data_IF_843883316755
#
_entry.id   IF_843883316755
#
_cell.length_a   1.000
_cell.length_b   1.000
_cell.length_c   1.000
_cell.angle_alpha   90.00
_cell.angle_beta   90.00
_cell.angle_gamma   90.00
#
_symmetry.space_group_name_H-M   'P 1'
#
loop_
_entity.id
_entity.type
_entity.pdbx_description
1 polymer ?
#
# COMPACT_ATOMS: atom_id res chain seq x y z
N UNK A 1 26.23 26.89 6.01
CA UNK A 1 27.04 26.89 4.76
C UNK A 1 25.95 27.46 3.71
N UNK A 2 26.49 27.88 2.64
CA UNK A 2 25.52 27.92 1.76
C UNK A 2 25.29 26.49 0.70
N UNK A 3 24.03 26.35 0.15
CA UNK A 3 24.04 25.46 -0.81
C UNK A 3 25.34 24.70 -1.28
N UNK A 4 25.65 26.11 -2.52
CA UNK A 4 26.58 25.66 -3.15
C UNK A 4 27.92 25.49 -2.45
N UNK A 5 28.12 26.28 -1.49
CA UNK A 5 29.26 25.21 -0.29
C UNK A 5 29.17 24.28 -0.41
N UNK A 6 27.88 23.66 0.37
CA UNK A 6 27.88 22.04 0.79
C UNK A 6 28.16 21.39 -0.20
N UNK A 7 27.48 21.72 -1.55
CA UNK A 7 27.97 20.37 -2.38
C UNK A 7 29.71 20.52 -3.36
N UNK A 8 30.09 21.95 -3.74
CA UNK A 8 31.55 21.88 -3.71
C UNK A 8 32.45 21.07 -2.83
N UNK A 9 31.95 21.48 -1.24
CA UNK A 9 33.17 20.80 -0.59
C UNK A 9 32.77 19.74 -0.42
N UNK A 10 31.82 19.02 -0.62
CA UNK A 10 31.04 17.71 -0.50
C UNK A 10 32.24 16.80 -1.57
N UNK A 11 31.23 17.27 -3.04
CA UNK A 11 32.41 16.70 -4.38
C UNK A 11 33.61 16.90 -4.47
N UNK A 12 34.25 17.72 -3.91
CA UNK A 12 36.30 17.99 -4.37
C UNK A 12 36.46 17.40 -3.45
N UNK A 13 35.84 16.94 -2.05
CA UNK A 13 36.84 16.42 -0.82
C UNK A 13 36.50 14.80 -0.97
N UNK A 14 35.48 13.93 -1.96
CA UNK A 14 35.20 13.02 -1.90
C UNK A 14 35.85 12.12 -2.43
N UNK A 15 36.75 12.36 -3.11
CA UNK A 15 38.03 11.49 -3.53
C UNK A 15 38.84 11.54 -3.00
N UNK A 16 39.64 12.24 -1.93
CA UNK A 16 40.74 12.02 -0.66
C UNK A 16 39.59 11.47 0.15
N UNK A 17 38.49 11.47 1.07
CA UNK A 17 37.64 10.98 1.49
C UNK A 17 37.85 9.62 2.11
N UNK A 18 37.47 9.31 1.08
CA UNK A 18 37.68 7.63 0.54
C UNK A 18 38.74 7.06 0.71
N UNK A 19 40.29 7.44 0.95
CA UNK A 19 40.90 6.47 1.40
C UNK A 19 41.33 7.01 2.94
N UNK A 20 40.33 7.93 3.31
CA UNK A 20 40.25 8.12 4.61
C UNK A 20 39.87 7.14 5.52
N UNK A 21 39.95 7.64 6.91
CA UNK A 21 38.78 7.26 7.64
C UNK A 21 37.65 7.43 7.94
N UNK A 22 36.44 6.25 8.16
CA UNK A 22 35.44 6.36 7.60
C UNK A 22 34.20 7.25 9.08
N UNK A 23 34.77 6.41 9.78
CA UNK A 23 34.64 7.12 11.12
C UNK A 23 34.22 8.37 11.93
N UNK A 24 33.42 9.06 11.80
CA UNK A 24 33.39 10.69 12.15
C UNK A 24 33.52 11.69 11.45
N UNK A 25 34.36 10.99 10.12
CA UNK A 25 34.45 12.08 8.51
C UNK A 25 33.68 13.09 8.91
N UNK A 26 34.53 14.56 8.45
CA UNK A 26 34.08 15.66 7.99
C UNK A 26 33.38 15.46 7.22
N UNK A 27 33.39 15.06 6.13
CA UNK A 27 32.52 15.16 4.57
C UNK A 27 31.48 14.40 4.30
N UNK A 28 31.90 13.15 5.32
CA UNK A 28 30.29 11.96 5.71
C UNK A 28 29.78 12.80 6.30
N UNK A 29 29.92 13.90 7.26
CA UNK A 29 28.75 14.64 8.37
C UNK A 29 28.56 15.94 7.42
N UNK A 30 29.37 16.16 6.67
CA UNK A 30 28.46 17.92 5.47
C UNK A 30 27.84 17.08 4.80
N UNK A 31 27.98 15.74 4.25
CA UNK A 31 26.44 15.37 3.67
C UNK A 31 25.40 15.14 4.27
N UNK A 32 25.48 14.45 5.97
CA UNK A 32 24.64 13.25 6.50
C UNK A 32 23.69 14.17 7.22
N UNK A 33 24.90 15.84 7.75
CA UNK A 33 23.87 16.76 8.57
C UNK A 33 23.86 18.05 7.91
N UNK A 34 24.87 18.59 7.05
CA UNK A 34 24.66 20.11 6.99
C UNK A 34 24.16 20.37 5.86
N UNK A 35 23.95 19.52 4.68
CA UNK A 35 23.37 19.50 3.15
C UNK A 35 21.97 19.21 3.56
N UNK A 36 21.44 18.16 4.76
CA UNK A 36 20.19 17.72 4.97
C UNK A 36 19.57 19.43 5.58
N UNK A 37 19.98 19.68 6.65
CA UNK A 37 19.71 20.74 7.47
C UNK A 37 19.41 22.11 5.69
N UNK A 38 20.74 22.33 4.91
CA UNK A 38 20.35 23.14 4.03
C UNK A 38 19.32 23.46 3.28
N UNK A 39 18.94 22.20 2.71
CA UNK A 39 17.89 21.33 2.11
C UNK A 39 16.50 21.68 2.46
N UNK A 40 16.49 21.07 4.16
CA UNK A 40 15.40 21.41 4.66
C UNK A 40 15.13 22.57 4.79
N UNK A 41 15.85 24.03 5.26
CA UNK A 41 15.88 25.29 4.98
C UNK A 41 15.11 25.58 3.93
N UNK A 42 15.25 25.29 2.77
CA UNK A 42 14.44 25.41 1.64
C UNK A 42 13.51 24.55 1.19
N UNK A 43 12.94 24.02 1.89
CA UNK A 43 11.69 23.34 1.59
C UNK A 43 10.61 24.18 2.05
N UNK A 44 9.98 24.17 1.20
CA UNK A 44 8.34 25.29 1.56
C UNK A 44 7.97 24.87 2.77
N UNK A 45 7.83 22.98 2.85
CA UNK A 45 6.66 22.59 3.55
C UNK A 45 7.88 21.26 3.90
N UNK A 46 9.01 21.71 5.02
CA UNK A 46 10.20 20.24 5.58
C UNK A 46 9.09 19.18 5.85
N UNK A 47 8.20 19.49 7.14
CA UNK A 47 7.58 18.41 7.79
C UNK A 47 7.02 17.77 6.79
N UNK A 48 6.44 18.13 5.50
CA UNK A 48 6.11 16.67 4.25
C UNK A 48 6.96 16.09 3.50
N UNK A 49 8.52 15.94 4.41
CA UNK A 49 9.66 15.47 3.33
C UNK A 49 10.36 14.98 4.25
N UNK A 50 10.71 13.33 3.66
CA UNK A 50 12.12 12.48 4.70
C UNK A 50 13.42 12.72 4.11
N UNK A 51 13.74 12.78 4.39
CA UNK A 51 15.35 13.46 3.60
C UNK A 51 16.47 12.47 4.39
N UNK A 52 17.35 11.75 3.39
CA UNK A 52 18.19 10.84 3.31
C UNK A 52 19.08 10.45 2.72
N UNK A 53 20.56 10.56 3.35
CA UNK A 53 21.65 10.47 2.82
C UNK A 53 22.39 9.58 3.17
N UNK A 54 23.30 9.07 2.35
CA UNK A 54 24.23 7.52 2.45
C UNK A 54 25.57 8.25 2.11
N UNK A 55 26.81 8.35 2.97
CA UNK A 55 28.02 8.29 2.57
C UNK A 55 28.63 6.81 2.64
N UNK A 56 27.52 5.92 3.01
CA UNK A 56 28.05 4.51 2.74
C UNK A 56 27.87 3.91 4.29
N UNK A 57 27.96 2.53 4.10
CA UNK A 57 27.49 1.84 5.87
C UNK A 57 28.65 0.88 6.12
N UNK A 58 29.76 1.71 7.00
CA UNK A 58 30.54 1.33 7.61
C UNK A 58 32.00 1.24 6.93
N UNK A 59 32.11 1.31 5.30
CA UNK A 59 32.77 1.64 4.29
C UNK A 59 32.10 2.85 3.33
N UNK A 60 32.99 3.52 2.85
CA UNK A 60 32.75 4.82 2.05
C UNK A 60 31.75 4.34 0.75
N UNK A 61 30.89 4.98 0.70
CA UNK A 61 30.38 4.80 -0.67
C UNK A 61 30.69 5.12 -2.10
N UNK A 62 30.91 4.42 -2.85
CA UNK A 62 31.23 4.72 -4.34
C UNK A 62 30.64 5.93 -5.09
N UNK A 63 29.28 6.26 -4.71
CA UNK A 63 28.21 7.02 -5.06
C UNK A 63 27.75 7.76 -3.97
N UNK A 64 27.87 8.49 -3.11
CA UNK A 64 27.34 9.36 -2.38
C UNK A 64 25.91 9.97 -2.57
N UNK A 65 24.69 9.64 -2.23
CA UNK A 65 23.66 11.05 -2.54
C UNK A 65 23.07 11.20 -1.23
N UNK A 66 22.14 11.71 -1.11
CA UNK A 66 20.48 12.51 -0.51
C UNK A 66 19.76 11.99 -1.12
N UNK A 67 18.47 11.53 -1.10
CA UNK A 67 17.00 11.62 -1.52
C UNK A 67 16.31 12.57 -0.36
N UNK A 68 15.22 12.92 -1.40
CA UNK A 68 14.09 13.65 -1.25
C UNK A 68 12.92 13.09 -1.06
N UNK A 69 12.05 12.48 0.22
CA UNK A 69 11.11 11.35 -0.30
C UNK A 69 10.02 12.05 0.31
N UNK A 70 8.98 11.85 -0.37
CA UNK A 70 7.60 12.37 0.23
C UNK A 70 7.07 11.14 1.42
N UNK A 71 6.85 10.56 2.58
CA UNK A 71 6.34 9.80 3.34
C UNK A 71 5.50 9.40 2.83
N UNK A 72 4.17 10.43 2.30
CA UNK A 72 2.89 9.95 1.57
C UNK A 72 2.95 9.14 0.05
N UNK A 73 4.49 8.96 -0.11
CA UNK A 73 4.43 8.79 -1.65
C UNK A 73 5.58 7.29 -1.15
N UNK A 74 6.48 7.57 -0.87
CA UNK A 74 7.62 6.89 -0.93
C UNK A 74 8.34 6.80 0.74
N UNK A 75 8.91 6.06 1.37
CA UNK A 75 9.56 6.14 2.69
C UNK A 75 11.00 5.61 2.29
N UNK A 76 11.21 4.89 1.12
CA UNK A 76 12.10 4.12 0.97
C UNK A 76 13.09 4.63 -0.80
N UNK A 77 14.50 4.85 -0.56
CA UNK A 77 15.16 4.41 -1.88
C UNK A 77 14.92 3.12 -3.12
N UNK A 78 14.56 2.06 -2.18
CA UNK A 78 14.44 0.97 -2.92
C UNK A 78 13.15 1.03 -3.97
N UNK A 79 11.73 1.96 -3.86
CA UNK A 79 10.73 1.78 -4.48
C UNK A 79 10.38 3.13 -4.68
N UNK A 80 9.47 3.86 -5.85
CA UNK A 80 8.80 5.12 -6.20
C UNK A 80 9.61 5.79 -6.93
N UNK A 81 9.20 6.99 -7.07
CA UNK A 81 9.78 8.04 -7.55
C UNK A 81 10.07 9.26 -6.07
N UNK A 82 11.33 9.88 -6.86
CA UNK A 82 11.91 10.92 -5.57
C UNK A 82 13.04 11.89 -6.21
N UNK A 83 13.00 12.64 -5.53
CA UNK A 83 13.97 13.72 -5.92
C UNK A 83 15.46 12.96 -5.52
N UNK A 84 16.52 13.27 -5.63
CA UNK A 84 18.05 12.75 -5.28
C UNK A 84 18.85 13.55 -5.68
N UNK A 85 20.06 13.91 -5.14
CA UNK A 85 21.39 14.57 -5.61
C UNK A 85 22.24 13.27 -5.29
N UNK A 86 22.93 13.10 -6.78
CA UNK A 86 23.74 12.08 -6.65
C UNK A 86 25.30 12.28 -7.32
N UNK A 87 26.13 12.61 -6.29
CA UNK A 87 27.85 12.91 -6.47
C UNK A 87 28.02 11.89 -7.76
N UNK A 88 29.34 12.05 -8.33
CA UNK A 88 30.64 11.58 -9.08
C UNK A 88 31.14 11.02 -8.59
N UNK A 89 31.53 9.42 -8.39
CA UNK A 89 32.56 8.85 -8.06
C UNK A 89 33.72 9.51 -8.09
N UNK A 90 34.43 10.17 -9.42
CA UNK A 90 35.37 10.53 -9.30
C UNK A 90 35.34 12.61 -8.75
N UNK A 91 34.12 12.64 -8.17
CA UNK A 91 34.63 13.84 -6.95
C UNK A 91 34.32 15.62 -8.28
N UNK A 92 34.00 15.00 -9.91
CA UNK A 92 34.00 16.05 -10.60
C UNK A 92 32.72 16.97 -10.59
N UNK A 93 31.85 16.59 -9.73
CA UNK A 93 30.30 17.40 -9.66
C UNK A 93 29.45 16.27 -9.56
N UNK A 94 27.86 16.91 -9.75
CA UNK A 94 27.08 16.57 -8.48
C UNK A 94 25.65 16.28 -9.24
N UNK A 95 25.07 15.76 -9.61
CA UNK A 95 23.49 15.80 -10.47
C UNK A 95 22.49 16.02 -9.17
N UNK A 96 21.39 16.84 -10.04
CA UNK A 96 20.12 16.72 -9.15
C UNK A 96 19.04 15.90 -10.03
N UNK A 97 18.39 15.19 -9.57
CA UNK A 97 17.79 14.05 -10.22
C UNK A 97 16.31 13.75 -9.82
N UNK A 98 15.60 13.27 -10.69
CA UNK A 98 14.27 13.21 -10.57
C UNK A 98 14.24 11.04 -10.29
N UNK A 99 15.27 10.78 -9.29
CA UNK A 99 15.39 9.47 -9.56
C UNK A 99 13.90 8.20 -9.26
N UNK A 100 14.03 7.00 -9.54
CA UNK A 100 13.12 5.77 -9.45
C UNK A 100 13.89 4.60 -8.65
N UNK A 101 13.71 3.87 -7.76
CA UNK A 101 14.16 2.66 -7.14
C UNK A 101 13.97 1.66 -8.14
N UNK A 102 15.08 1.10 -8.62
CA UNK A 102 15.17 0.12 -9.29
C UNK A 102 15.40 -1.64 -8.82
N UNK A 103 15.36 -1.70 -7.77
CA UNK A 103 15.70 -2.76 -6.54
C UNK A 103 14.68 -3.74 -7.14
N UNK A 104 13.19 -3.51 -7.59
CA UNK A 104 12.28 -4.67 -7.68
C UNK A 104 12.31 -4.44 -9.22
N UNK A 105 12.47 -3.66 -9.98
CA UNK A 105 12.23 -4.37 -11.34
C UNK A 105 14.12 -5.41 -12.03
N UNK A 106 15.22 -4.86 -10.92
CA UNK A 106 16.12 -6.29 -10.68
C UNK A 106 15.54 -7.35 -10.20
N UNK A 107 15.21 -7.80 -9.43
CA UNK A 107 14.78 -8.42 -8.71
C UNK A 107 14.07 -9.39 -9.80
N UNK A 108 12.78 -8.90 -10.10
CA UNK A 108 11.98 -9.19 -11.57
C UNK A 108 12.33 -9.75 -12.87
N UNK A 109 13.22 -8.82 -13.33
CA UNK A 109 13.47 -8.98 -14.79
C UNK A 109 14.79 -9.27 -14.74
N UNK A 110 16.11 -9.56 -13.64
CA UNK A 110 17.32 -9.10 -13.83
C UNK A 110 17.87 -8.14 -14.59
N UNK A 111 19.03 -7.74 -14.16
CA UNK A 111 19.82 -6.58 -14.86
C UNK A 111 19.64 -5.89 -16.09
N UNK A 112 19.19 -6.98 -17.38
CA UNK A 112 19.70 -6.42 -18.53
C UNK A 112 17.99 -6.08 -18.95
N UNK A 113 16.72 -6.98 -18.42
CA UNK A 113 15.51 -6.68 -18.89
C UNK A 113 15.28 -5.30 -17.94
N UNK A 114 15.76 -5.33 -16.72
CA UNK A 114 15.59 -3.93 -15.55
C UNK A 114 16.30 -2.59 -16.18
N UNK A 115 17.33 -2.64 -17.25
CA UNK A 115 17.44 -1.65 -18.14
C UNK A 115 16.33 -0.94 -18.91
N UNK A 116 15.87 -2.08 -19.33
CA UNK A 116 14.81 -1.60 -20.39
C UNK A 116 13.65 -1.16 -19.98
N UNK A 117 13.05 -2.04 -19.22
CA UNK A 117 11.83 -1.34 -18.19
C UNK A 117 12.41 -0.06 -17.33
N UNK A 118 13.26 0.31 -17.09
CA UNK A 118 13.52 1.50 -16.64
C UNK A 118 13.23 2.70 -17.47
N UNK A 119 13.66 2.22 -18.62
CA UNK A 119 13.40 3.34 -20.35
C UNK A 119 12.14 3.28 -20.18
N UNK A 120 11.09 2.58 -20.40
CA UNK A 120 10.21 2.46 -20.89
C UNK A 120 9.74 3.18 -19.29
N UNK A 121 9.92 2.97 -18.33
CA UNK A 121 9.35 3.97 -16.82
C UNK A 121 9.71 5.13 -17.17
N UNK A 122 11.09 5.77 -17.43
CA UNK A 122 11.77 6.56 -17.27
C UNK A 122 10.63 7.36 -18.86
N UNK A 123 10.49 6.98 -19.54
CA UNK A 123 9.52 7.44 -20.88
C UNK A 123 7.78 7.46 -20.30
N UNK A 124 7.57 7.13 -20.00
CA UNK A 124 6.29 7.37 -19.00
C UNK A 124 6.63 8.13 -17.75
N UNK A 125 7.17 8.69 -17.09
CA UNK A 125 7.32 9.76 -15.86
C UNK A 125 7.94 11.03 -16.69
N UNK A 126 8.10 11.07 -17.95
CA UNK A 126 8.63 12.06 -18.63
C UNK A 126 7.45 12.68 -19.35
N UNK A 127 6.42 11.29 -19.78
CA UNK A 127 5.19 12.05 -20.47
C UNK A 127 4.32 12.51 -19.43
N UNK A 128 4.68 12.49 -18.43
CA UNK A 128 3.62 12.99 -17.13
C UNK A 128 3.64 14.60 -17.26
N UNK A 129 4.82 14.94 -17.24
CA UNK A 129 5.32 16.66 -17.14
C UNK A 129 6.16 16.85 -18.01
N UNK A 130 5.75 17.84 -19.22
CA UNK A 130 7.01 18.45 -20.38
C UNK A 130 8.03 19.10 -19.65
N UNK A 131 7.89 20.09 -18.59
CA UNK A 131 9.26 20.36 -18.02
C UNK A 131 10.00 19.32 -17.72
N UNK A 132 10.62 18.09 -17.67
CA UNK A 132 11.33 16.95 -17.73
C UNK A 132 11.97 17.13 -19.09
N UNK A 133 11.60 17.99 -19.80
CA UNK A 133 12.18 18.12 -21.05
C UNK A 133 13.22 18.97 -20.90
N UNK A 134 13.30 19.86 -19.87
CA UNK A 134 14.53 20.74 -19.82
C UNK A 134 15.89 20.36 -18.79
N UNK A 135 15.05 18.83 -18.25
CA UNK A 135 15.75 17.94 -17.48
C UNK A 135 16.30 16.66 -18.10
N UNK A 136 16.88 16.95 -19.31
CA UNK A 136 17.39 15.32 -20.21
C UNK A 136 18.81 15.15 -19.93
N UNK A 137 19.36 15.48 -19.35
CA UNK A 137 21.25 15.78 -19.32
C UNK A 137 21.03 13.78 -18.42
N UNK A 138 21.79 13.32 -19.66
CA UNK A 138 22.23 11.48 -19.21
C UNK A 138 22.81 11.82 -17.82
N UNK A 139 22.56 10.74 -16.66
CA UNK A 139 23.38 10.76 -15.51
C UNK A 139 24.66 9.76 -15.69
N UNK A 140 25.87 10.36 -15.47
CA UNK A 140 27.17 9.80 -15.75
C UNK A 140 27.42 9.69 -14.44
N UNK A 141 27.93 8.60 -13.50
CA UNK A 141 28.25 8.76 -12.04
C UNK A 141 30.11 8.06 -12.49
N UNK A 142 30.65 7.80 -12.92
CA UNK A 142 31.89 7.48 -13.36
C UNK A 142 31.95 6.47 -12.19
N UNK A 143 31.17 5.68 -11.79
CA UNK A 143 31.23 4.44 -11.04
C UNK A 143 31.93 3.44 -11.77
N UNK A 144 32.78 2.84 -11.11
CA UNK A 144 33.50 1.19 -11.58
C UNK A 144 32.19 -0.07 -10.49
N UNK A 145 31.33 0.36 -10.13
CA UNK A 145 30.62 -0.66 -9.13
C UNK A 145 29.14 -0.47 -9.60
N UNK A 146 28.85 -1.38 -10.09
CA UNK A 146 27.45 -2.39 -10.54
C UNK A 146 26.56 -1.37 -10.01
N UNK A 147 26.28 -0.84 -8.14
CA UNK A 147 25.23 -0.95 -7.90
C UNK A 147 25.49 1.14 -8.13
N UNK A 148 26.81 2.02 -8.40
CA UNK A 148 26.63 3.26 -8.82
C UNK A 148 25.76 3.62 -10.24
N UNK A 149 26.56 2.49 -11.15
CA UNK A 149 25.92 2.54 -12.38
C UNK A 149 24.45 2.12 -12.59
N UNK A 150 23.90 1.51 -11.65
CA UNK A 150 22.50 1.45 -11.07
C UNK A 150 21.63 2.83 -11.25
N UNK A 151 22.34 3.44 -10.54
CA UNK A 151 21.63 4.95 -10.74
C UNK A 151 21.65 5.22 -11.82
N UNK A 152 22.46 5.82 -12.79
CA UNK A 152 22.79 6.43 -14.20
C UNK A 152 21.34 5.65 -14.96
N UNK A 153 20.54 4.87 -15.16
CA UNK A 153 19.40 4.68 -15.46
C UNK A 153 18.37 4.32 -15.21
N UNK A 154 18.15 4.91 -13.97
CA UNK A 154 17.25 4.97 -12.78
C UNK A 154 16.97 6.42 -12.54
N UNK A 155 16.68 7.49 -13.67
CA UNK A 155 16.50 9.05 -13.89
C UNK A 155 15.66 9.40 -14.86
N UNK A 156 14.97 9.77 -14.16
CA UNK A 156 13.50 10.22 -15.17
C UNK A 156 13.82 11.72 -16.26
N UNK A 157 14.63 12.03 -15.12
CA UNK A 157 15.57 13.30 -15.85
C UNK A 157 16.44 14.21 -14.48
N UNK A 158 17.58 15.03 -14.86
CA UNK A 158 18.51 15.11 -14.42
C UNK A 158 19.28 16.61 -14.76
N UNK A 159 19.55 17.56 -13.83
CA UNK A 159 20.51 18.64 -14.55
C UNK A 159 22.01 18.24 -13.60
N UNK A 160 23.08 18.22 -14.15
CA UNK A 160 24.50 18.15 -13.84
C UNK A 160 24.94 19.87 -13.35
N UNK A 161 25.72 19.59 -12.29
CA UNK A 161 26.83 20.39 -11.36
C UNK A 161 27.83 20.21 -11.87
N UNK A 162 28.76 21.07 -12.19
CA UNK A 162 30.19 20.60 -12.35
C UNK A 162 30.97 21.31 -11.55
N UNK A 163 31.77 20.49 -10.46
CA UNK A 163 32.58 21.70 -10.06
C UNK A 163 33.33 22.96 -10.15
N UNK A 164 33.76 22.38 -11.24
CA UNK A 164 34.83 23.76 -11.92
C UNK A 164 33.49 24.87 -12.31
N UNK A 165 32.29 24.51 -12.63
CA UNK A 165 31.15 25.13 -12.48
C UNK A 165 29.83 25.38 -11.82
N UNK A 166 30.38 25.42 -10.38
CA UNK A 166 29.26 25.03 -9.31
C UNK A 166 28.16 26.27 -9.70
N UNK A 167 27.03 26.20 -10.25
CA UNK A 167 25.72 27.58 -9.96
C UNK A 167 26.06 28.12 -8.34
N UNK A 168 25.41 29.25 -8.60
CA UNK A 168 25.31 30.29 -7.93
C UNK A 168 23.72 29.54 -6.42
N UNK A 169 23.96 30.11 -5.41
CA UNK A 169 22.83 29.55 -4.67
C UNK A 169 21.30 29.77 -5.41
N UNK A 170 20.97 30.75 -5.79
CA UNK A 170 19.79 31.29 -6.52
C UNK A 170 19.13 30.21 -7.47
N UNK A 171 20.13 29.74 -8.56
CA UNK A 171 19.89 28.89 -9.61
C UNK A 171 19.99 27.27 -8.71
N UNK A 172 21.02 26.77 -7.91
CA UNK A 172 20.74 25.85 -7.23
C UNK A 172 19.04 24.97 -6.52
N UNK A 173 18.46 26.29 -6.01
CA UNK A 173 17.78 26.34 -5.03
C UNK A 173 16.28 26.54 -6.15
N UNK A 174 16.29 27.35 -7.14
CA UNK A 174 15.20 27.40 -8.21
C UNK A 174 15.05 26.25 -8.76
N UNK A 175 15.78 25.55 -8.88
CA UNK A 175 16.56 24.06 -9.72
C UNK A 175 15.69 22.77 -8.96
N UNK A 176 15.98 23.36 -7.75
CA UNK A 176 15.00 21.97 -7.25
C UNK A 176 14.19 22.42 -6.46
N UNK A 177 13.53 23.74 -6.21
CA UNK A 177 11.91 24.06 -6.28
C UNK A 177 11.23 23.45 -7.25
N UNK A 178 11.36 23.76 -8.76
CA UNK A 178 10.80 23.53 -9.73
C UNK A 178 11.23 21.85 -10.02
N UNK A 179 12.09 21.16 -9.44
CA UNK A 179 12.17 19.63 -9.36
C UNK A 179 10.85 18.90 -8.70
N UNK A 180 10.71 19.72 -7.28
CA UNK A 180 10.01 19.11 -6.35
C UNK A 180 8.27 19.27 -6.39
N UNK A 181 8.25 20.37 -8.03
CA UNK A 181 6.81 20.67 -8.29
C UNK A 181 6.43 19.60 -9.01
N UNK A 182 7.23 19.39 -10.31
CA UNK A 182 7.51 18.28 -10.95
C UNK A 182 6.92 16.78 -10.66
N UNK A 183 8.41 16.37 -9.31
CA UNK A 183 7.87 15.47 -8.21
C UNK A 183 6.26 15.42 -8.29
N UNK A 184 5.57 16.40 -7.42
CA UNK A 184 4.38 16.60 -6.97
C UNK A 184 3.43 16.20 -7.82
N UNK A 185 3.78 16.91 -9.05
CA UNK A 185 2.68 16.77 -10.46
C UNK A 185 2.58 15.43 -11.14
N UNK A 186 3.72 15.36 -11.08
CA UNK A 186 4.00 13.75 -11.29
C UNK A 186 3.41 12.78 -10.64
N UNK A 187 3.13 12.96 -9.15
CA UNK A 187 2.68 11.91 -8.34
C UNK A 187 1.15 12.11 -8.33
N UNK A 188 0.40 13.33 -8.58
CA UNK A 188 -0.97 13.91 -9.00
C UNK A 188 -1.02 12.90 -10.15
N UNK A 189 -0.49 12.91 -11.33
CA UNK A 189 -1.39 12.67 -12.36
C UNK A 189 -0.55 10.97 -11.96
N UNK A 190 0.55 10.11 -11.20
CA UNK A 190 0.33 8.95 -11.08
C UNK A 190 -0.93 8.17 -10.47
N UNK A 191 -1.24 9.57 -9.35
CA UNK A 191 -2.28 8.94 -8.40
C UNK A 191 -3.74 9.09 -9.15
N UNK A 192 -3.86 9.72 -10.36
CA UNK A 192 -4.89 9.89 -11.53
C UNK A 192 -4.65 8.91 -12.31
N UNK A 193 -3.49 8.69 -12.73
CA UNK A 193 -3.73 7.29 -14.06
C UNK A 193 -2.75 5.81 -13.09
N UNK A 194 -2.38 5.99 -12.25
CA UNK A 194 -2.80 4.83 -11.39
C UNK A 194 -3.51 4.38 -10.12
N UNK A 195 -4.83 4.71 -10.35
CA UNK A 195 -5.62 4.40 -10.10
C UNK A 195 -5.38 2.77 -10.92
N UNK A 196 -4.81 1.66 -10.05
CA UNK A 196 -4.76 0.41 -10.70
C UNK A 196 -6.00 0.26 -11.32
N UNK A 197 -6.55 0.63 -12.62
CA UNK A 197 -7.73 -0.37 -13.36
C UNK A 197 -7.81 -1.41 -12.84
N UNK A 198 -8.64 -2.10 -11.95
CA UNK A 198 -9.20 -3.06 -11.72
C UNK A 198 -8.91 -4.25 -13.01
N UNK A 199 -9.02 -3.70 -14.07
CA UNK A 199 -9.05 -4.12 -15.72
C UNK A 199 -8.13 -5.84 -15.81
N UNK A 200 -7.23 -5.92 -15.15
CA UNK A 200 -6.87 -7.62 -15.72
C UNK A 200 -7.03 -7.90 -13.89
N UNK A 201 -7.79 -8.15 -12.88
CA UNK A 201 -8.72 -8.89 -11.56
C UNK A 201 -9.43 -9.48 -12.17
N UNK A 202 -9.37 -11.01 -11.98
CA UNK A 202 -10.36 -12.06 -11.79
C UNK A 202 -11.58 -11.79 -10.96
N UNK A 203 -12.21 -11.25 -11.62
CA UNK A 203 -13.31 -11.96 -10.58
C UNK A 203 -14.00 -13.06 -9.90
N UNK A 204 -13.69 -13.03 -8.48
CA UNK A 204 -14.23 -14.16 -7.71
C UNK A 204 -15.84 -14.14 -7.46
N UNK A 205 -16.23 -15.80 -7.11
CA UNK A 205 -17.68 -15.70 -7.07
C UNK A 205 -18.26 -15.62 -5.79
N UNK A 206 -17.95 -15.32 -4.60
CA UNK A 206 -17.56 -15.33 -3.10
C UNK A 206 -16.72 -14.62 -2.71
N UNK A 207 -16.90 -13.92 -1.68
CA UNK A 207 -15.87 -13.34 -0.89
C UNK A 207 -14.91 -13.62 0.57
N UNK A 208 -15.78 -15.09 0.56
CA UNK A 208 -15.17 -15.98 1.54
C UNK A 208 -14.52 -16.80 0.74
N UNK A 209 -13.29 -16.99 1.02
CA UNK A 209 -12.27 -17.98 0.46
C UNK A 209 -12.20 -19.00 1.34
N UNK A 210 -11.93 -20.52 1.47
CA UNK A 210 -11.37 -21.41 2.31
C UNK A 210 -9.76 -22.23 1.53
N UNK A 211 -8.41 -21.88 2.24
CA UNK A 211 -7.84 -22.35 1.50
C UNK A 211 -7.06 -23.45 2.30
N UNK A 212 -7.36 -24.53 1.79
CA UNK A 212 -7.31 -25.85 1.82
C UNK A 212 -5.80 -26.58 1.69
N UNK A 213 -4.99 -26.90 2.51
CA UNK A 213 -3.88 -27.95 2.37
C UNK A 213 -2.97 -28.25 3.31
N UNK A 214 -2.03 -28.50 3.32
CA UNK A 214 -0.74 -29.18 4.41
C UNK A 214 -0.29 -27.52 4.59
N UNK A 215 0.33 -27.92 5.88
CA UNK A 215 1.67 -26.88 6.08
C UNK A 215 2.73 -26.39 5.42
N UNK A 216 3.03 -25.00 5.35
CA UNK A 216 3.94 -24.59 4.36
C UNK A 216 3.84 -24.63 3.57
N UNK A 217 2.32 -24.68 2.43
CA UNK A 217 1.88 -24.98 0.81
C UNK A 217 1.99 -23.18 0.47
N UNK A 218 2.56 -22.21 1.32
CA UNK A 218 2.17 -21.11 1.06
C UNK A 218 0.72 -20.27 0.96
N UNK A 219 -0.17 -20.97 1.85
CA UNK A 219 -1.67 -20.34 1.90
C UNK A 219 -1.79 -19.28 1.91
N UNK A 220 -1.16 -18.44 3.36
CA UNK A 220 -1.07 -17.30 3.92
C UNK A 220 -0.25 -16.78 2.79
N UNK A 221 1.10 -16.94 2.66
CA UNK A 221 1.84 -16.18 1.18
C UNK A 221 0.49 -16.28 0.62
N UNK A 222 -0.19 -16.63 -0.27
CA UNK A 222 -0.93 -16.65 -1.28
C UNK A 222 -1.39 -15.03 -0.92
N UNK A 223 -2.35 -15.01 -0.05
CA UNK A 223 -3.25 -14.22 0.24
C UNK A 223 -2.73 -12.72 0.32
N UNK A 224 -1.27 -12.87 1.43
CA UNK A 224 -0.37 -11.66 1.38
C UNK A 224 0.09 -11.36 0.04
N UNK A 225 0.47 -11.92 -1.27
CA UNK A 225 0.70 -11.61 -2.71
C UNK A 225 -0.38 -10.98 -3.19
N UNK A 226 -1.77 -11.42 -2.81
CA UNK A 226 -2.82 -10.80 -3.53
C UNK A 226 -3.30 -9.62 -3.04
N UNK A 227 -3.00 -9.28 -1.79
CA UNK A 227 -2.86 -7.84 -1.20
C UNK A 227 -1.83 -7.07 -1.38
N UNK A 228 -1.06 -7.01 -1.78
CA UNK A 228 0.59 -6.59 -2.73
C UNK A 228 0.12 -5.48 -3.62
N UNK A 229 -0.54 -6.33 -4.39
CA UNK A 229 -0.71 -6.19 -5.87
C UNK A 229 -1.66 -4.70 -5.88
N UNK A 230 -2.35 -4.10 -4.40
CA UNK A 230 -3.17 -3.10 -4.02
C UNK A 230 -2.65 -1.56 -4.38
N UNK A 231 -0.52 -1.73 -4.26
CA UNK A 231 0.20 -1.23 -3.98
C UNK A 231 -0.04 -0.35 -2.11
N UNK A 232 -1.36 -0.42 -2.04
CA UNK A 232 -1.50 0.26 -0.26
C UNK A 232 -1.95 -0.98 0.39
N UNK A 233 -0.66 -1.97 0.03
CA UNK A 233 -0.72 -3.52 1.04
C UNK A 233 -0.71 -3.30 2.85
N UNK A 234 -0.22 -2.06 3.20
CA UNK A 234 -0.67 -1.75 4.89
C UNK A 234 -1.85 -1.31 5.06
N UNK A 235 -2.98 -0.76 4.21
CA UNK A 235 -4.23 -0.15 4.57
C UNK A 235 -5.28 -1.79 3.79
N UNK A 236 -4.96 -2.60 3.22
CA UNK A 236 -5.80 -3.91 2.19
C UNK A 236 -5.46 -4.77 2.83
N UNK A 237 -4.47 -5.17 3.81
CA UNK A 237 -4.30 -5.98 4.16
C UNK A 237 -4.28 -6.34 6.09
N UNK A 238 -5.63 -7.58 6.36
CA UNK A 238 -4.97 -7.79 7.61
C UNK A 238 -5.19 -9.32 7.71
N UNK A 239 -3.94 -9.51 8.81
CA UNK A 239 -3.80 -11.14 9.01
C UNK A 239 -4.16 -11.17 10.60
N UNK A 240 -5.05 -12.50 10.94
CA UNK A 240 -5.63 -12.44 12.40
C UNK A 240 -5.21 -13.92 12.35
N UNK A 241 -4.61 -14.57 13.25
CA UNK A 241 -4.63 -16.04 13.65
C UNK A 241 -5.33 -16.44 14.51
N UNK A 242 -6.45 -17.57 14.38
CA UNK A 242 -7.48 -17.39 15.05
C UNK A 242 -6.58 -17.76 15.99
N UNK A 243 -7.43 -18.23 17.55
CA UNK A 243 -7.22 -18.78 18.73
C UNK A 243 -7.74 -20.01 18.87
N UNK A 244 -7.71 -21.11 19.42
CA UNK A 244 -8.49 -22.00 20.44
C UNK A 244 -9.76 -21.66 21.05
N UNK A 245 -9.62 -20.39 21.85
CA UNK A 245 -10.58 -20.14 22.54
C UNK A 245 -11.74 -19.47 21.98
N UNK A 246 -11.57 -19.57 20.69
CA UNK A 246 -12.83 -18.74 19.95
C UNK A 246 -14.08 -19.54 19.69
N UNK A 247 -14.97 -18.97 20.00
CA UNK A 247 -16.34 -19.82 20.67
C UNK A 247 -17.67 -18.96 19.85
N UNK A 248 -17.32 -17.68 19.70
CA UNK A 248 -18.57 -16.78 20.02
C UNK A 248 -18.46 -16.16 18.93
N UNK A 249 -19.30 -15.19 18.15
CA UNK A 249 -19.12 -13.95 17.44
C UNK A 249 -18.07 -12.93 18.02
N UNK A 250 -18.63 -12.50 18.62
CA UNK A 250 -17.81 -11.64 19.95
C UNK A 250 -15.81 -11.57 19.86
N UNK A 251 -15.28 -12.84 19.66
CA UNK A 251 -13.77 -13.15 19.38
C UNK A 251 -13.93 -12.25 18.22
N UNK A 252 -14.48 -12.33 17.24
CA UNK A 252 -14.51 -11.69 16.01
C UNK A 252 -14.56 -10.68 15.94
N UNK A 253 -16.03 -9.84 16.48
CA UNK A 253 -16.39 -8.45 16.22
C UNK A 253 -16.53 -7.95 17.08
N UNK A 254 -16.31 -8.55 18.61
CA UNK A 254 -16.23 -7.66 19.69
C UNK A 254 -17.40 -7.60 20.45
N UNK A 255 -17.35 -6.81 22.08
CA UNK A 255 -18.33 -7.12 22.63
C UNK A 255 -18.74 -5.85 23.10
N UNK A 256 -19.77 -5.54 24.22
CA UNK A 256 -20.08 -4.61 24.59
C UNK A 256 -19.42 -5.26 27.18
N UNK A 257 -18.28 -3.84 26.83
CA UNK A 257 -18.08 -4.48 28.08
C UNK A 257 -18.83 -3.63 29.46
N UNK A 258 -19.25 -3.85 30.67
CA UNK A 258 -19.98 -3.03 31.37
C UNK A 258 -18.93 -2.74 32.56
N UNK A 259 -17.58 -2.82 32.76
CA UNK A 259 -16.67 -3.00 33.91
C UNK A 259 -16.24 -1.56 34.44
N UNK A 260 -16.61 -0.76 33.67
CA UNK A 260 -16.19 0.60 34.06
C UNK A 260 -17.91 1.10 34.39
N UNK A 261 -19.01 0.53 34.69
CA UNK A 261 -20.18 1.19 34.94
C UNK A 261 -21.24 1.43 33.72
N UNK A 262 -20.10 2.26 32.86
CA UNK A 262 -20.97 2.92 31.84
C UNK A 262 -20.94 1.47 30.36
N UNK A 263 -21.89 1.50 29.45
CA UNK A 263 -21.56 0.40 28.50
C UNK A 263 -20.98 0.74 27.46
N UNK A 264 -19.31 -0.22 27.17
CA UNK A 264 -18.47 0.39 26.58
C UNK A 264 -18.52 -0.75 25.27
N UNK A 265 -17.86 -0.53 23.80
CA UNK A 265 -17.84 -1.25 23.26
C UNK A 265 -15.95 -1.66 23.22
N UNK A 266 -15.94 -2.93 22.95
CA UNK A 266 -14.59 -3.37 22.60
C UNK A 266 -14.47 -3.90 21.98
N UNK A 267 -13.97 -3.04 20.43
CA UNK A 267 -13.86 -3.66 19.27
C UNK A 267 -12.65 -4.74 19.15
N UNK A 268 -12.28 -5.62 18.07
CA UNK A 268 -11.45 -6.16 17.39
C UNK A 268 -10.65 -5.70 16.51
N UNK A 269 -9.20 -6.02 15.78
CA UNK A 269 -8.66 -5.57 14.61
C UNK A 269 -9.89 -5.97 13.99
N UNK A 270 -10.40 -7.24 13.38
CA UNK A 270 -10.90 -7.71 12.63
C UNK A 270 -12.28 -6.55 12.46
N UNK A 271 -12.96 -6.16 13.32
CA UNK A 271 -14.02 -5.34 13.04
C UNK A 271 -13.49 -3.99 13.00
N UNK A 272 -12.46 -3.26 12.96
CA UNK A 272 -12.06 -2.18 12.78
C UNK A 272 -11.19 -1.87 11.27
N UNK A 273 -10.86 -3.47 10.88
CA UNK A 273 -10.61 -3.78 9.55
C UNK A 273 -11.42 -3.55 8.62
N UNK A 274 -12.70 -4.23 9.06
CA UNK A 274 -14.21 -3.99 8.27
C UNK A 274 -14.78 -2.65 8.26
N UNK A 275 -14.14 -1.61 9.38
CA UNK A 275 -14.83 -0.52 8.67
C UNK A 275 -13.98 0.31 8.36
N UNK A 276 -12.13 0.37 8.19
CA UNK A 276 -11.73 0.62 6.88
C UNK A 276 -11.83 0.07 5.95
N UNK A 277 -12.50 -0.85 5.45
CA UNK A 277 -12.59 -1.32 4.13
C UNK A 277 -14.25 -0.67 3.86
N UNK A 278 -15.02 -0.33 4.62
CA UNK A 278 -16.12 0.66 4.99
C UNK A 278 -15.68 2.40 4.17
N UNK A 279 -14.62 3.03 5.10
CA UNK A 279 -14.06 4.34 4.64
C UNK A 279 -13.57 4.15 3.83
N UNK A 280 -12.36 3.16 2.71
CA UNK A 280 -12.52 2.77 1.59
C UNK A 280 -13.57 3.21 0.85
N UNK A 281 -14.41 2.69 0.69
CA UNK A 281 -15.56 3.17 -0.17
C UNK A 281 -16.34 4.73 0.12
N UNK A 282 -16.04 4.63 1.49
CA UNK A 282 -16.80 6.19 1.29
C UNK A 282 -15.87 7.25 0.66
N UNK A 283 -14.73 6.94 0.78
CA UNK A 283 -13.52 8.12 0.10
C UNK A 283 -13.21 8.04 -1.72
N UNK A 284 -13.74 6.42 -2.25
CA UNK A 284 -13.67 6.19 -3.10
C UNK A 284 -14.49 7.01 -4.32
N UNK A 285 -15.36 7.52 -3.92
CA UNK A 285 -16.41 8.68 -4.87
C UNK A 285 -17.32 7.96 -4.88
N UNK A 286 -17.90 6.85 -4.42
CA UNK A 286 -19.26 6.58 -4.84
C UNK A 286 -20.22 7.05 -3.77
N UNK A 287 -21.48 6.95 -3.87
CA UNK A 287 -22.48 7.42 -3.26
C UNK A 287 -22.93 6.55 -2.17
N UNK A 288 -23.09 6.66 -0.99
CA UNK A 288 -23.56 6.21 0.11
C UNK A 288 -24.76 6.59 0.69
N UNK A 289 -26.55 5.85 0.23
CA UNK A 289 -27.57 6.45 0.86
C UNK A 289 -28.34 5.80 1.45
N UNK A 290 -29.54 6.25 1.43
CA UNK A 290 -30.72 5.28 3.01
C UNK A 290 -31.66 5.13 1.56
N UNK A 291 -32.10 3.96 1.27
CA UNK A 291 -32.86 3.32 0.55
C UNK A 291 -34.12 2.58 1.36
N UNK A 292 -35.21 2.79 0.64
CA UNK A 292 -36.04 1.76 1.24
C UNK A 292 -36.53 0.46 0.22
N UNK A 293 -36.43 -0.47 1.07
CA UNK A 293 -37.01 -2.01 0.59
C UNK A 293 -37.55 -2.46 0.70
N UNK A 294 -38.82 -2.65 -0.39
CA UNK A 294 -39.96 -3.37 -0.13
C UNK A 294 -39.74 -4.03 0.75
N UNK A 295 -38.97 -5.43 1.27
CA UNK A 295 -38.94 -6.36 2.11
C UNK A 295 -38.35 -6.13 2.97
N UNK A 296 -37.30 -5.15 3.31
CA UNK A 296 -36.76 -5.32 4.43
C UNK A 296 -36.52 -3.31 4.90
N UNK A 297 -37.41 -2.77 4.63
CA UNK A 297 -37.36 -1.49 4.80
C UNK A 297 -36.15 -0.58 4.43
N UNK A 298 -35.62 0.31 5.27
CA UNK A 298 -34.61 1.09 4.82
C UNK A 298 -33.61 0.41 5.40
N UNK A 299 -32.60 0.51 4.54
CA UNK A 299 -31.36 0.21 5.13
C UNK A 299 -29.71 0.95 3.67
N UNK A 300 -28.30 1.22 4.24
CA UNK A 300 -27.55 1.97 3.87
C UNK A 300 -27.54 0.85 2.60
N UNK A 301 -27.29 2.09 1.46
CA UNK A 301 -26.99 1.19 -0.50
C UNK A 301 -25.78 1.99 -0.60
N UNK A 302 -24.30 1.07 -0.84
CA UNK A 302 -23.62 1.78 -1.89
C UNK A 302 -24.34 1.81 -3.85
N UNK A 303 -23.95 2.83 -4.21
CA UNK A 303 -24.58 3.19 -5.11
C UNK A 303 -23.33 3.92 -6.11
N UNK A 304 -23.02 3.43 -7.50
CA UNK A 304 -22.15 4.18 -8.32
C UNK A 304 -22.15 3.35 -9.94
N UNK A 305 -21.30 3.75 -10.53
CA UNK A 305 -21.05 3.51 -11.90
C UNK A 305 -19.93 2.73 -11.59
N UNK A 306 -20.02 1.61 -12.56
CA UNK A 306 -18.78 0.71 -12.89
C UNK A 306 -17.30 0.71 -13.29
N UNK A 307 -16.94 2.17 -14.20
CA UNK A 307 -15.65 2.75 -13.80
C UNK A 307 -15.22 2.99 -12.44
N UNK A 308 -16.76 3.93 -11.92
CA UNK A 308 -16.10 4.15 -10.22
C UNK A 308 -15.81 3.05 -9.86
N UNK A 309 -16.68 1.76 -9.51
CA UNK A 309 -16.46 0.16 -8.51
C UNK A 309 -14.71 -0.22 -9.20
N UNK A 310 -14.13 -0.07 -10.51
CA UNK A 310 -13.45 -0.64 -10.98
C UNK A 310 -12.02 0.27 -10.30
N UNK A 311 -12.30 1.28 -9.05
CA UNK A 311 -11.10 2.04 -8.56
C UNK A 311 -11.29 1.59 -7.08
N UNK A 312 -12.14 0.76 -6.90
CA UNK A 312 -12.45 0.40 -5.32
C UNK A 312 -11.04 -0.79 -5.16
N UNK A 313 -10.58 -0.50 -4.45
CA UNK A 313 -9.64 -1.95 -4.02
C UNK A 313 -10.21 -2.67 -2.87
N UNK A 314 -9.83 -3.95 -3.38
CA UNK A 314 -10.03 -5.16 -2.62
C UNK A 314 -9.06 -5.22 -1.44
N UNK A 315 -10.39 -5.14 0.03
CA UNK A 315 -8.96 -4.96 1.05
C UNK A 315 -9.40 -6.72 1.58
N UNK A 316 -8.05 -7.24 1.89
CA UNK A 316 -8.22 -8.94 1.82
C UNK A 316 -7.81 -9.22 4.07
N UNK A 317 -8.89 -9.47 4.82
CA UNK A 317 -8.38 -10.33 6.02
C UNK A 317 -8.42 -11.54 5.89
N UNK A 318 -7.04 -12.17 6.24
CA UNK A 318 -6.92 -13.35 6.31
C UNK A 318 -6.87 -14.20 7.78
N UNK A 319 -7.64 -14.76 7.90
CA UNK A 319 -8.02 -16.05 9.16
C UNK A 319 -6.55 -16.37 9.00
N UNK A 320 -5.80 -16.99 9.56
CA UNK A 320 -4.65 -18.06 10.18
C UNK A 320 -4.84 -18.62 10.78
N UNK A 321 -4.96 -19.89 10.36
CA UNK A 321 -5.64 -21.59 11.19
C UNK A 321 -7.05 -21.82 11.44
N UNK A 322 -7.74 -21.23 10.18
CA UNK A 322 -9.32 -20.50 10.64
C UNK A 322 -10.00 -22.15 11.41
N UNK A 323 -9.42 -23.38 11.04
CA UNK A 323 -9.99 -24.39 11.89
C UNK A 323 -9.25 -24.72 13.25
N UNK A 324 -8.50 -23.81 13.27
CA UNK A 324 -8.15 -24.31 15.17
C UNK A 324 -9.20 -24.12 16.41
N UNK A 325 -10.20 -23.53 15.58
CA UNK A 325 -11.52 -23.32 16.40
C UNK A 325 -12.82 -23.64 15.57
N UNK A 326 -13.61 -24.10 16.25
CA UNK A 326 -14.71 -24.23 15.72
C UNK A 326 -15.87 -23.40 14.76
N UNK A 327 -15.54 -23.18 13.54
CA UNK A 327 -15.63 -22.12 12.38
C UNK A 327 -17.06 -21.64 12.88
N UNK A 328 -18.00 -22.37 12.40
CA UNK A 328 -19.40 -21.94 12.28
C UNK A 328 -19.80 -21.05 13.89
N UNK A 329 -19.40 -21.55 15.36
CA UNK A 329 -19.25 -20.66 16.00
C UNK A 329 -18.87 -19.11 16.28
N UNK A 330 -17.92 -19.05 15.86
CA UNK A 330 -17.25 -17.68 16.22
C UNK A 330 -17.51 -17.09 14.64
N UNK A 331 -17.62 -17.47 13.72
CA UNK A 331 -17.91 -17.11 12.16
C UNK A 331 -19.70 -17.26 11.67
N UNK A 332 -20.66 -17.25 13.07
CA UNK A 332 -21.90 -17.27 12.49
C UNK A 332 -22.41 -16.49 12.41
N UNK A 333 -22.58 -15.13 12.81
CA UNK A 333 -23.18 -13.85 12.65
C UNK A 333 -22.34 -13.57 11.42
N UNK A 334 -21.06 -13.32 10.96
CA UNK A 334 -20.57 -12.96 9.59
C UNK A 334 -21.32 -14.13 8.33
N UNK A 335 -21.21 -15.10 8.51
CA UNK A 335 -21.96 -16.33 8.03
C UNK A 335 -23.30 -15.87 7.06
N UNK A 336 -24.06 -15.53 8.45
CA UNK A 336 -25.36 -15.20 8.39
C UNK A 336 -25.81 -13.90 7.57
N UNK A 337 -25.42 -12.97 8.00
CA UNK A 337 -24.82 -11.22 6.91
C UNK A 337 -24.27 -11.90 5.53
N UNK A 338 -23.82 -12.78 5.42
CA UNK A 338 -22.98 -12.72 3.95
C UNK A 338 -23.70 -13.72 3.17
N UNK A 339 -25.09 -14.32 3.56
CA UNK A 339 -25.63 -14.59 2.21
C UNK A 339 -27.05 -13.21 2.17
N UNK A 340 -26.84 -11.96 2.88
CA UNK A 340 -28.00 -10.52 2.56
C UNK A 340 -27.03 -10.02 1.33
N UNK A 341 -26.40 -10.03 0.92
CA UNK A 341 -25.63 -9.25 -0.07
C UNK A 341 -26.11 -9.36 -1.18
N UNK A 342 -26.67 -7.68 -2.14
CA UNK A 342 -27.27 -8.03 -2.71
C UNK A 342 -27.09 -6.91 -3.64
N UNK A 343 -26.81 -7.51 -4.34
CA UNK A 343 -26.23 -6.48 -6.01
C UNK A 343 -27.33 -6.15 -6.74
N UNK A 344 -27.99 -4.96 -7.48
CA UNK A 344 -28.69 -5.14 -8.34
C UNK A 344 -27.44 -3.64 -9.63
N UNK A 345 -28.02 -4.43 -10.89
CA UNK A 345 -27.50 -3.91 -11.86
C UNK A 345 -28.66 -3.13 -12.59
N UNK A 346 -28.22 -1.45 -13.24
CA UNK A 346 -29.44 -0.65 -14.31
C UNK A 346 -28.25 -0.80 -15.22
N UNK A 347 -27.53 -1.51 -16.28
CA UNK A 347 -27.03 -0.69 -17.59
C UNK A 347 -25.36 -0.81 -16.84
N UNK A 348 -24.49 0.49 -16.63
CA UNK A 348 -23.42 0.57 -15.69
C UNK A 348 -23.28 0.99 -14.39
N UNK A 349 -24.75 1.38 -14.07
CA UNK A 349 -25.23 2.01 -12.35
C UNK A 349 -25.13 0.76 -11.95
N UNK A 350 -24.77 0.85 -10.76
CA UNK A 350 -24.94 -0.67 -9.39
C UNK A 350 -25.37 -0.19 -8.47
N UNK A 351 -26.16 -0.90 -7.61
CA UNK A 351 -26.49 -0.65 -6.29
C UNK A 351 -26.06 -2.23 -5.46
N UNK A 352 -25.36 -1.76 -4.24
CA UNK A 352 -24.88 -3.00 -3.33
C UNK A 352 -25.65 -2.57 -1.99
N UNK A 353 -26.37 -4.04 -1.18
CA UNK A 353 -26.75 -3.66 0.17
C UNK A 353 -26.52 -4.74 0.62
N UNK A 354 -26.47 -5.05 2.21
CA UNK A 354 -26.10 -6.10 2.88
C UNK A 354 -26.46 -5.63 4.37
N UNK A 355 -27.13 -6.53 4.66
CA UNK A 355 -27.65 -6.64 6.45
C UNK A 355 -26.94 -5.91 7.59
N UNK A 356 -26.62 -5.53 8.79
CA UNK A 356 -26.28 -5.00 9.28
C UNK A 356 -25.28 -6.45 10.35
N UNK A 357 -23.92 -6.21 10.27
CA UNK A 357 -23.13 -7.07 10.84
C UNK A 357 -23.06 -6.65 12.58
N UNK A 358 -22.86 -5.13 12.57
CA UNK A 358 -22.64 -4.41 13.48
C UNK A 358 -23.81 -3.72 13.68
N UNK A 359 -25.46 -4.38 14.75
CA UNK A 359 -26.45 -4.04 14.77
C UNK A 359 -26.74 -2.75 15.65
N UNK A 360 -27.91 -1.89 14.85
CA UNK A 360 -28.35 -0.65 15.46
C UNK A 360 -28.51 -0.40 16.70
N UNK A 361 -29.21 -1.91 17.60
CA UNK A 361 -29.88 -2.06 18.92
C UNK A 361 -28.04 -1.96 19.41
N UNK A 362 -26.99 -2.52 19.22
CA UNK A 362 -25.59 -2.83 19.66
C UNK A 362 -24.77 -1.58 19.68
N UNK A 363 -24.78 -0.63 18.53
CA UNK A 363 -24.55 0.79 18.75
C UNK A 363 -25.03 1.65 19.92
N UNK A 364 -26.43 1.39 19.47
CA UNK A 364 -26.95 2.09 20.84
C UNK A 364 -27.05 2.15 21.62
N UNK A 365 -27.06 0.96 22.27
CA UNK A 365 -26.56 0.75 23.58
C UNK A 365 -25.28 0.92 24.21
N UNK A 366 -24.38 1.38 23.36
CA UNK A 366 -22.94 2.13 24.12
C UNK A 366 -23.24 3.70 24.55
N UNK A 367 -22.76 3.79 25.51
CA UNK A 367 -22.93 4.67 26.62
C UNK A 367 -22.09 6.09 25.68
N UNK A 368 -20.71 5.97 24.93
CA UNK A 368 -20.27 6.94 24.62
C UNK A 368 -19.65 5.99 22.82
N UNK A 369 -20.67 7.11 22.31
CA UNK A 369 -20.27 6.64 20.97
C UNK A 369 -19.51 7.30 19.87
N UNK A 370 -19.03 8.37 20.61
CA UNK A 370 -18.05 9.23 20.12
C UNK A 370 -16.58 8.30 19.83
N UNK A 371 -16.32 7.21 21.48
CA UNK A 371 -15.06 6.47 21.76
C UNK A 371 -15.39 5.08 20.54
N UNK A 372 -16.19 5.11 20.52
CA UNK A 372 -16.77 3.74 19.62
C UNK A 372 -16.64 4.34 17.91
N UNK A 373 -17.14 5.13 17.98
CA UNK A 373 -16.75 6.26 16.75
C UNK A 373 -15.29 6.25 15.86
N UNK A 374 -14.33 6.81 16.92
CA UNK A 374 -13.10 6.74 17.03
C UNK A 374 -12.29 5.80 16.57
N UNK A 375 -12.79 4.56 17.68
CA UNK A 375 -12.12 2.92 17.74
C UNK A 375 -12.29 2.64 15.55
N UNK A 376 -13.59 2.55 15.56
CA UNK A 376 -13.88 2.61 14.21
C UNK A 376 -13.38 3.17 13.13
N UNK A 377 -12.37 4.37 13.34
CA UNK A 377 -11.87 5.66 12.72
C UNK A 377 -12.56 6.41 11.86
N UNK A 378 -14.32 6.66 12.20
CA UNK A 378 -14.86 7.61 11.59
C UNK A 378 -14.66 8.96 11.99
N UNK A 379 -13.55 9.30 13.05
CA UNK A 379 -13.71 10.76 13.72
C UNK A 379 -13.62 11.61 12.80
N UNK A 380 -13.05 11.91 11.77
CA UNK A 380 -13.09 12.66 10.62
C UNK A 380 -14.16 13.53 10.42
N UNK A 381 -14.41 14.48 10.25
CA UNK A 381 -15.64 15.41 10.04
C UNK A 381 -16.97 15.06 8.35
N UNK A 382 -15.53 14.30 7.63
CA UNK A 382 -16.31 13.69 6.23
C UNK A 382 -16.88 12.56 6.66
N UNK A 383 -16.97 12.38 7.86
CA UNK A 383 -17.77 11.12 7.83
C UNK A 383 -18.81 11.03 8.91
N UNK A 384 -19.33 11.83 9.20
CA UNK A 384 -20.38 12.43 10.13
C UNK A 384 -21.97 12.61 9.70
N UNK A 385 -21.69 12.39 8.40
CA UNK A 385 -23.21 11.81 8.02
C UNK A 385 -23.20 10.16 7.66
N UNK A 386 -22.29 9.85 7.60
CA UNK A 386 -22.00 8.17 7.24
C UNK A 386 -22.14 7.60 8.60
N UNK A 387 -21.68 8.32 9.77
CA UNK A 387 -21.28 7.68 11.18
C UNK A 387 -23.03 7.58 11.79
N UNK A 388 -23.97 8.77 11.18
CA UNK A 388 -25.10 9.26 11.71
C UNK A 388 -26.19 7.96 11.25
N UNK A 389 -26.37 7.50 9.77
CA UNK A 389 -26.68 6.02 9.09
C UNK A 389 -26.13 5.41 9.85
N UNK A 390 -24.87 4.77 10.11
CA UNK A 390 -24.28 3.80 10.26
C UNK A 390 -25.02 3.52 12.16
N UNK A 391 -25.12 4.91 12.81
CA UNK A 391 -26.00 4.46 14.12
C UNK A 391 -27.12 4.18 14.03
N UNK A 392 -27.83 4.44 12.83
CA UNK A 392 -29.35 4.34 12.64
C UNK A 392 -29.60 2.68 11.83
N UNK A 393 -29.04 2.62 11.45
CA UNK A 393 -29.78 1.17 10.35
C UNK A 393 -27.86 0.14 10.52
N UNK A 394 -27.17 0.18 10.76
CA UNK A 394 -25.85 0.07 11.50
C UNK A 394 -24.89 -0.38 10.59
N UNK A 395 -23.60 -1.49 10.50
CA UNK A 395 -22.62 -1.40 9.12
C UNK A 395 -22.82 -2.91 9.30
N UNK A 396 -23.00 -2.91 7.59
CA UNK A 396 -22.58 -4.29 7.07
C UNK A 396 -21.25 -4.70 6.46
N UNK A 397 -21.64 -5.81 5.69
CA UNK A 397 -20.38 -6.45 4.99
C UNK A 397 -19.57 -5.75 3.95
N UNK A 398 -18.89 -4.95 3.73
CA UNK A 398 -18.40 -3.97 2.64
C UNK A 398 -18.36 -4.71 1.52
N UNK A 399 -18.65 -4.45 0.78
CA UNK A 399 -18.25 -5.61 -0.73
C UNK A 399 -16.97 -5.63 -1.65
N UNK A 400 -16.09 -4.52 -1.09
CA UNK A 400 -14.48 -4.52 -1.12
C UNK A 400 -13.73 -5.62 0.00
N UNK A 401 -14.61 -5.98 1.33
CA UNK A 401 -13.67 -6.97 2.00
C UNK A 401 -14.06 -8.66 1.29
N UNK A 402 -12.81 -9.01 0.87
CA UNK A 402 -12.28 -10.32 1.30
C UNK A 402 -11.61 -10.88 2.46
N UNK A 403 -12.37 -12.04 2.27
CA UNK A 403 -12.21 -12.85 3.98
C UNK A 403 -11.24 -14.42 3.35
N UNK A 404 -10.08 -14.58 3.77
CA UNK A 404 -9.73 -15.51 3.19
C UNK A 404 -8.65 -16.68 5.03
N UNK A 405 -10.19 -17.99 4.96
CA UNK A 405 -9.57 -18.30 5.73
C UNK A 405 -8.26 -19.94 5.41
N UNK A 406 -7.56 -19.32 6.19
CA UNK A 406 -6.12 -21.05 6.01
C UNK A 406 -6.45 -21.98 6.39
N UNK A 407 -6.10 -23.53 5.69
CA UNK A 407 -6.99 -24.26 6.49
C UNK A 407 -6.06 -25.59 6.22
N UNK A 408 -5.64 -26.04 7.90
CA UNK A 408 -4.59 -27.14 7.93
C UNK A 408 -5.47 -29.01 7.96
N UNK A 409 -5.35 -29.23 6.89
CA UNK A 409 -5.48 -30.64 6.61
C UNK A 409 -5.31 -31.82 7.55
N UNK A 410 -4.92 -31.20 8.74
CA UNK A 410 -4.12 -32.13 10.28
C UNK A 410 -4.92 -32.82 11.02
N UNK A 411 -4.53 -33.94 12.07
CA UNK A 411 -5.99 -34.42 12.60
C UNK A 411 -5.89 -33.44 13.81
N UNK A 412 -5.31 -32.72 13.82
CA UNK A 412 -5.32 -31.84 15.37
C UNK A 412 -6.32 -30.95 14.76
N UNK A 413 -7.12 -30.50 14.67
CA UNK A 413 -8.18 -29.25 13.42
C UNK A 413 -8.98 -29.62 13.38
N UNK A 414 -10.33 -28.70 13.68
CA UNK A 414 -11.98 -29.25 13.34
C UNK A 414 -12.64 -29.18 12.45
N UNK A 415 -12.94 -29.85 11.84
CA UNK A 415 -14.03 -30.17 10.69
C UNK A 415 -14.63 -28.74 10.43
N UNK A 416 -15.03 -28.31 8.75
CA UNK A 416 -16.04 -28.01 8.92
C UNK A 416 -17.58 -28.33 8.80
N UNK A 417 -18.60 -27.60 8.98
CA UNK A 417 -19.88 -28.12 8.62
C UNK A 417 -20.01 -27.52 7.11
N UNK A 418 -21.07 -27.94 6.85
CA UNK A 418 -21.47 -27.73 5.52
C UNK A 418 -22.09 -26.36 5.25
N UNK A 419 -22.57 -25.73 6.44
CA UNK A 419 -22.99 -24.25 6.30
C UNK A 419 -21.85 -23.30 5.81
N UNK A 420 -20.54 -23.81 6.52
CA UNK A 420 -19.08 -22.96 6.28
C UNK A 420 -18.76 -23.14 4.53
N UNK A 421 -18.50 -24.68 4.27
CA UNK A 421 -18.19 -24.43 3.26
C UNK A 421 -19.26 -24.47 1.94
N UNK A 422 -20.71 -24.18 1.88
CA UNK A 422 -21.65 -24.04 1.16
C UNK A 422 -21.07 -22.38 0.59
N UNK A 423 -20.66 -21.51 1.39
CA UNK A 423 -20.94 -20.36 1.75
C UNK A 423 -19.24 -19.51 1.05
N UNK A 424 -18.45 -20.76 1.00
CA UNK A 424 -16.82 -20.24 0.90
C UNK A 424 -16.38 -20.97 -0.78
N UNK A 425 -15.74 -19.68 -1.13
CA UNK A 425 -15.30 -20.44 -2.51
C UNK A 425 -13.76 -21.48 -2.25
N UNK A 426 -13.65 -22.50 -2.36
CA UNK A 426 -12.46 -23.62 -1.91
C UNK A 426 -11.76 -23.39 -2.33
N UNK A 427 -10.09 -23.18 -2.37
CA UNK A 427 -8.93 -23.35 -2.88
C UNK A 427 -7.71 -24.18 -2.34
N UNK A 428 -7.74 -25.69 -2.93
CA UNK A 428 -6.71 -26.93 -2.53
C UNK A 428 -5.90 -27.22 -3.03
N UNK A 429 -4.46 -26.74 -1.80
CA UNK A 429 -3.34 -26.62 -1.97
C UNK A 429 -2.57 -27.97 -2.23
N UNK A 430 -2.72 -28.75 -2.57
CA UNK A 430 -3.34 -30.22 -2.82
C UNK A 430 -1.42 -31.08 -3.69
N UNK A 431 -1.48 -30.39 -4.41
CA UNK A 431 -0.10 -30.40 -5.39
C UNK A 431 1.13 -30.22 -4.43
N UNK A 432 1.66 -31.38 -3.66
CA UNK A 432 3.13 -31.45 -3.58
C UNK A 432 3.71 -30.60 -5.04
N UNK A 433 4.36 -30.23 -5.86
CA UNK A 433 5.40 -29.25 -6.36
C UNK A 433 6.47 -30.28 -5.72
N UNK A 434 6.97 -30.98 -6.66
CA UNK A 434 8.32 -31.80 -6.42
C UNK A 434 9.06 -30.40 -6.66
N UNK A 435 10.02 -30.45 -5.59
CA UNK A 435 11.16 -29.46 -6.21
C UNK A 435 12.00 -29.35 -7.06
N UNK A 436 11.47 -28.96 -8.42
CA UNK A 436 11.90 -28.98 -9.72
C UNK A 436 12.69 -27.36 -9.28
N UNK A 437 13.79 -27.97 -9.18
CA UNK A 437 14.81 -27.06 -9.00
C UNK A 437 14.74 -25.66 -10.13
N UNK A 438 14.11 -26.13 -11.44
CA UNK A 438 14.62 -25.02 -12.26
C UNK A 438 13.31 -24.00 -12.45
N UNK A 439 12.07 -24.30 -11.88
CA UNK A 439 11.12 -23.10 -12.02
C UNK A 439 11.55 -22.21 -10.80
N UNK A 440 12.27 -22.41 -9.28
CA UNK A 440 12.65 -21.75 -8.41
C UNK A 440 13.74 -20.59 -9.27
N UNK A 441 14.72 -20.44 -10.25
CA UNK A 441 15.10 -19.60 -11.02
C UNK A 441 14.27 -18.61 -11.80
N UNK A 442 13.55 -19.15 -12.43
CA UNK A 442 12.51 -18.50 -13.60
C UNK A 442 11.02 -18.64 -13.41
N UNK A 443 10.12 -17.75 -13.21
CA UNK A 443 8.58 -17.85 -12.98
C UNK A 443 8.22 -18.03 -14.56
N UNK A 444 7.71 -19.12 -15.05
CA UNK A 444 6.71 -19.24 -16.12
C UNK A 444 5.21 -19.39 -15.82
N UNK A 445 4.49 -18.54 -14.42
CA UNK A 445 3.37 -18.23 -14.52
C UNK A 445 2.96 -16.86 -13.92
N UNK A 446 2.40 -16.06 -14.20
CA UNK A 446 2.21 -14.87 -13.74
C UNK A 446 0.75 -15.13 -12.44
N UNK A 447 1.09 -13.86 -11.19
CA UNK A 447 -0.37 -14.22 -10.82
C UNK A 447 -1.68 -13.64 -10.79
N UNK A 448 -2.24 -14.46 -11.08
CA UNK A 448 -4.03 -13.91 -11.30
C UNK A 448 -3.73 -13.29 -10.35
N UNK A 449 -4.58 -12.01 -10.54
CA UNK A 449 -5.07 -10.55 -9.51
C UNK A 449 -6.34 -11.38 -9.47
N UNK A 450 -6.85 -11.31 -8.16
CA UNK A 450 -8.60 -11.91 -7.90
C UNK A 450 -9.07 -9.95 -7.52
N UNK A 451 -9.79 -10.22 -7.70
CA UNK A 451 -10.91 -9.15 -6.82
C UNK A 451 -12.33 -9.72 -6.28
N UNK A 452 -13.54 -8.87 -5.47
CA UNK A 452 -14.07 -9.23 -5.15
C UNK A 452 -15.82 -9.78 -6.13
N UNK A 453 -16.71 -10.31 -5.85
CA UNK A 453 -17.31 -10.26 -6.65
C UNK A 453 -18.64 -9.12 -6.49
N UNK A 454 -19.14 -9.14 -7.85
CA UNK A 454 -20.05 -8.12 -8.54
C UNK A 454 -21.52 -8.08 -8.48
N UNK A 455 -22.08 -9.55 -8.35
CA UNK A 455 -22.81 -10.39 -8.48
C UNK A 455 -23.20 -10.82 -7.16
N UNK A 456 -24.88 -10.87 -7.00
CA UNK A 456 -25.83 -12.06 -6.34
C UNK A 456 -25.69 -13.26 -6.46
N UNK A 457 -25.34 -14.00 -5.69
CA UNK A 457 -25.62 -15.87 -6.01
C UNK A 457 -27.29 -16.21 -6.22
N UNK A 458 -27.83 -15.08 -6.42
CA UNK A 458 -29.34 -15.87 -6.33
C UNK A 458 -29.83 -14.30 -6.85
N UNK A 459 -30.00 -13.78 -8.32
CA UNK A 459 -30.82 -13.36 -9.16
C UNK A 459 -31.80 -14.11 -9.86
#
# INVERSE_FOLDING_TARGET
>A
MSLRQLLTEIAGGWVQAKNENFTGHPIANLLRRDLIQAIETTLPSPTDYLLKASAGAGNWADVPWLSILNPAITESTQSGIYPVYLFRSDGSGVYLSLGFGTTELKRQYGTTLAKQKAEELRSTIRGLDNRLDDWDQKVDLRSNTTLGQSYEWASAGAKFYPLDNMPDDNTLTSDLIELLEIYADVNLETNQNSMPAISNAQLISKPFLLLAGISGTGKTRFVREQAKTSQQFADTYCLTSVRPDWHEPSDLLGYISRLNGAAEYITTDILQFIAKAWRAIADSGLTIEVQESEDQGKRLVMAGERDELDKVLPYWLCLDEMNLAPVEQYFADYLSVLETREWRWTGDSFTYSCDALLKPATINAVADKEKLRKALGFDGEQYDALWADICQYGLGIPFNLLVAGTVNMDETTHGFSRKVIDRALSFDFGAFFPNDYNDFFTPTSCNKRLSYPIWSHAS
#
